data_IF_470936368999
#
_entry.id   IF_470936368999
#
_cell.length_a   1.000
_cell.length_b   1.000
_cell.length_c   1.000
_cell.angle_alpha   90.00
_cell.angle_beta   90.00
_cell.angle_gamma   90.00
#
_symmetry.space_group_name_H-M   'P 1'
#
loop_
_entity.id
_entity.type
_entity.pdbx_description
1 polymer ?
#
# COMPACT_ATOMS: atom_id res chain seq x y z
N UNK A 1 50.30 -18.48 8.38
CA UNK A 1 49.88 -16.99 7.78
C UNK A 1 49.34 -17.29 6.48
N UNK A 2 49.11 -18.02 5.29
CA UNK A 2 48.66 -18.45 4.63
C UNK A 2 47.37 -19.14 4.85
N UNK A 3 47.20 -19.65 6.03
CA UNK A 3 45.88 -20.24 6.37
C UNK A 3 44.98 -19.32 7.07
N UNK A 4 45.45 -18.23 7.52
CA UNK A 4 44.46 -17.13 7.82
C UNK A 4 43.86 -16.23 7.08
N UNK A 5 44.63 -15.76 5.86
CA UNK A 5 44.02 -15.34 4.54
C UNK A 5 42.79 -16.33 3.76
N UNK A 6 43.07 -17.58 3.98
CA UNK A 6 42.75 -18.40 3.10
C UNK A 6 40.92 -18.53 4.15
N UNK A 7 41.32 -18.32 4.86
CA UNK A 7 40.16 -18.90 6.49
C UNK A 7 39.05 -16.80 5.95
N UNK A 8 40.04 -16.13 6.02
CA UNK A 8 39.65 -14.88 5.71
C UNK A 8 38.11 -14.76 4.58
N UNK A 9 39.24 -15.29 3.54
CA UNK A 9 38.34 -15.14 2.21
C UNK A 9 37.38 -16.22 2.04
N UNK A 10 37.60 -17.43 3.08
CA UNK A 10 36.24 -18.18 2.54
C UNK A 10 34.90 -17.56 3.83
N UNK A 11 35.32 -17.09 4.41
CA UNK A 11 34.36 -16.40 5.17
C UNK A 11 33.72 -15.06 5.13
N UNK A 12 34.23 -14.09 3.92
CA UNK A 12 33.86 -13.57 3.41
C UNK A 12 33.22 -13.80 2.20
N UNK A 13 33.63 -14.99 1.77
CA UNK A 13 32.74 -15.42 0.73
C UNK A 13 31.14 -16.17 0.85
N UNK A 14 31.33 -16.85 1.91
CA UNK A 14 29.86 -17.14 2.89
C UNK A 14 29.20 -16.23 3.57
N UNK A 15 29.55 -14.92 3.73
CA UNK A 15 28.74 -13.97 4.09
C UNK A 15 28.33 -13.43 2.86
N UNK A 16 28.83 -12.95 1.61
CA UNK A 16 27.91 -12.63 0.25
C UNK A 16 27.25 -13.69 0.07
N UNK A 17 27.42 -15.08 0.27
CA UNK A 17 26.19 -15.99 -0.40
C UNK A 17 25.01 -15.59 0.46
N UNK A 18 25.61 -15.90 1.82
CA UNK A 18 24.35 -15.26 2.39
C UNK A 18 23.32 -14.11 2.56
N UNK A 19 24.28 -13.51 1.85
CA UNK A 19 23.08 -11.68 1.43
C UNK A 19 22.30 -12.07 0.38
N UNK A 20 23.13 -12.62 -0.24
CA UNK A 20 22.61 -12.91 -1.69
C UNK A 20 21.08 -14.10 -1.84
N UNK A 21 21.36 -14.85 -0.26
CA UNK A 21 20.14 -15.88 -0.22
C UNK A 21 19.39 -15.38 0.60
N UNK A 22 19.16 -14.07 1.20
CA UNK A 22 18.30 -13.65 2.54
C UNK A 22 16.94 -13.81 1.34
N UNK A 23 15.87 -13.98 1.54
CA UNK A 23 14.56 -14.36 1.25
C UNK A 23 14.23 -12.59 1.32
N UNK A 24 13.93 -12.19 -0.06
CA UNK A 24 13.06 -11.19 -0.67
C UNK A 24 11.83 -10.97 0.89
N UNK A 25 11.63 -9.67 1.31
CA UNK A 25 10.56 -9.16 2.02
C UNK A 25 9.26 -9.32 0.93
N UNK A 26 8.40 -10.37 1.21
CA UNK A 26 7.60 -10.01 0.21
C UNK A 26 6.82 -7.96 0.47
N UNK A 27 6.46 -7.63 -0.72
CA UNK A 27 6.22 -5.99 -1.11
C UNK A 27 4.69 -5.92 -0.25
N UNK A 28 4.31 -4.90 0.28
CA UNK A 28 2.85 -5.06 0.64
C UNK A 28 2.05 -4.74 -0.79
N UNK A 29 1.05 -5.01 -1.08
CA UNK A 29 0.14 -4.91 -2.20
C UNK A 29 -1.38 -4.16 -1.98
N UNK A 30 -1.38 -3.55 -2.96
CA UNK A 30 -2.80 -3.36 -3.24
C UNK A 30 -3.44 -4.06 -3.81
N UNK A 31 -4.87 -5.37 -3.62
CA UNK A 31 -5.06 -6.19 -4.56
C UNK A 31 -7.02 -5.77 -4.78
N UNK A 32 -7.26 -6.67 -5.84
CA UNK A 32 -8.83 -6.88 -6.24
C UNK A 32 -9.84 -5.24 -5.90
N UNK A 33 -9.65 -4.16 -6.40
CA UNK A 33 -10.18 -2.78 -6.26
C UNK A 33 -11.30 -3.23 -6.98
N UNK A 34 -12.57 -2.69 -6.46
CA UNK A 34 -13.93 -3.09 -6.54
C UNK A 34 -14.54 -1.54 -6.85
N UNK A 35 -14.99 -1.13 -7.65
CA UNK A 35 -15.65 0.37 -7.26
C UNK A 35 -17.06 0.72 -8.04
N UNK A 36 -17.64 1.50 -7.73
CA UNK A 36 -18.88 1.44 -7.91
C UNK A 36 -18.35 3.38 -7.92
N UNK A 37 -17.92 3.91 -8.97
CA UNK A 37 -17.56 5.41 -9.03
C UNK A 37 -17.71 5.84 -10.59
N UNK A 38 -18.92 6.05 -10.83
CA UNK A 38 -19.62 6.45 -12.32
C UNK A 38 -19.34 8.19 -11.98
N UNK A 39 -18.35 8.65 -12.78
CA UNK A 39 -18.83 9.85 -13.21
C UNK A 39 -20.03 10.23 -14.64
N UNK A 40 -20.35 11.16 -13.83
CA UNK A 40 -21.79 11.96 -14.49
C UNK A 40 -21.42 12.30 -16.12
N UNK A 41 -20.03 12.19 -16.63
CA UNK A 41 -20.05 12.41 -18.42
C UNK A 41 -19.12 11.36 -18.39
N UNK A 42 -19.49 10.56 -19.41
CA UNK A 42 -19.11 9.81 -20.34
C UNK A 42 -17.82 9.44 -20.87
N UNK A 43 -17.38 10.82 -21.25
CA UNK A 43 -16.55 11.66 -21.97
C UNK A 43 -14.95 12.18 -21.14
N UNK A 44 -15.02 11.91 -19.82
CA UNK A 44 -14.02 12.34 -19.28
C UNK A 44 -12.82 11.12 -18.39
N UNK A 45 -12.04 11.30 -18.75
CA UNK A 45 -10.92 10.45 -17.81
C UNK A 45 -11.75 10.14 -16.85
N UNK A 46 -11.68 8.76 -16.37
CA UNK A 46 -11.99 7.96 -14.86
C UNK A 46 -11.69 8.75 -13.77
N UNK A 47 -13.01 9.81 -13.13
CA UNK A 47 -12.33 10.35 -11.49
C UNK A 47 -11.97 9.38 -10.66
N UNK A 48 -12.06 7.85 -10.57
CA UNK A 48 -11.62 7.11 -9.46
C UNK A 48 -10.43 7.30 -9.01
N UNK A 49 -10.32 7.47 -7.93
CA UNK A 49 -8.86 7.25 -7.24
C UNK A 49 -8.34 6.30 -7.31
N UNK A 50 -6.56 6.95 -7.38
CA UNK A 50 -5.49 5.89 -7.71
C UNK A 50 -4.98 5.18 -6.58
N UNK A 51 -4.76 3.83 -5.96
CA UNK A 51 -4.17 3.33 -4.97
C UNK A 51 -2.66 2.78 -5.04
N UNK A 52 -1.94 3.62 -4.41
CA UNK A 52 -0.71 2.75 -4.54
C UNK A 52 0.04 2.30 -2.93
N UNK A 53 0.93 1.51 -2.76
CA UNK A 53 1.25 1.02 -1.37
C UNK A 53 2.92 1.19 -1.93
N UNK A 54 3.40 1.29 -0.44
CA UNK A 54 5.03 0.92 0.07
C UNK A 54 4.94 0.64 1.25
N UNK A 55 6.15 0.04 1.68
CA UNK A 55 6.42 -0.07 3.24
C UNK A 55 5.61 0.29 4.38
N UNK A 56 6.19 2.03 4.29
CA UNK A 56 5.50 3.49 4.92
C UNK A 56 4.39 3.22 4.73
N UNK A 57 3.55 3.71 3.15
CA UNK A 57 2.16 4.38 3.40
C UNK A 57 1.59 3.48 2.29
N UNK A 58 0.53 4.46 2.30
CA UNK A 58 -0.92 4.13 1.65
C UNK A 58 -0.87 5.33 0.76
N UNK A 59 -0.98 4.97 -0.53
CA UNK A 59 -1.52 6.44 -1.50
C UNK A 59 -2.81 6.43 -1.70
N UNK A 60 -3.29 7.82 -1.46
CA UNK A 60 -4.76 7.75 -2.53
C UNK A 60 -4.63 9.06 -3.79
N UNK A 61 -4.41 8.83 -4.51
CA UNK A 61 -4.39 10.07 -5.67
C UNK A 61 -5.85 10.31 -6.57
N UNK A 62 -6.05 11.45 -6.65
CA UNK A 62 -7.10 11.70 -7.43
C UNK A 62 -7.10 12.79 -7.98
N UNK A 63 -7.60 12.96 -9.61
CA UNK A 63 -7.50 13.43 -10.64
C UNK A 63 -8.65 14.97 -10.56
N UNK A 64 -9.39 14.68 -9.59
CA UNK A 64 -10.52 15.63 -9.75
C UNK A 64 -10.49 16.16 -7.93
N UNK A 65 -10.84 17.12 -7.26
CA UNK A 65 -10.81 17.42 -6.34
C UNK A 65 -11.74 16.35 -5.49
N UNK A 66 -11.48 15.99 -4.20
CA UNK A 66 -12.51 15.37 -3.62
C UNK A 66 -12.56 16.07 -1.81
N UNK A 67 -13.60 16.39 -1.44
CA UNK A 67 -13.66 17.59 -0.42
C UNK A 67 -14.00 16.54 0.75
N UNK A 68 -14.62 15.57 0.98
CA UNK A 68 -14.47 14.56 1.94
C UNK A 68 -14.97 13.26 1.41
N UNK A 69 -13.49 12.10 0.97
CA UNK A 69 -12.85 11.18 1.08
C UNK A 69 -13.38 10.92 2.26
N UNK A 70 -13.73 9.77 2.72
CA UNK A 70 -13.89 8.64 4.18
C UNK A 70 -13.26 7.59 3.66
N UNK A 71 -12.51 7.54 4.04
CA UNK A 71 -11.13 6.19 4.43
C UNK A 71 -11.64 5.08 5.52
N UNK A 72 -11.80 3.95 5.84
CA UNK A 72 -11.98 2.89 6.54
C UNK A 72 -11.40 1.66 6.65
N UNK A 73 -10.10 1.16 6.96
CA UNK A 73 -9.12 0.02 7.03
C UNK A 73 -9.48 -0.41 8.50
N UNK A 74 -9.93 -1.77 7.80
CA UNK A 74 -10.34 -2.78 8.44
C UNK A 74 -9.29 -4.19 8.54
N UNK A 75 -9.11 -4.55 9.76
CA UNK A 75 -8.26 -5.79 9.69
C UNK A 75 -9.26 -7.33 9.03
N UNK A 76 -8.50 -8.62 9.33
CA UNK A 76 -9.12 -9.58 8.83
C UNK A 76 -10.06 -10.01 9.56
N UNK A 77 -10.49 -9.96 10.82
CA UNK A 77 -11.53 -9.99 11.99
C UNK A 77 -12.22 -8.51 11.59
N UNK A 78 -12.57 -8.25 10.75
CA UNK A 78 -13.54 -6.96 10.41
C UNK A 78 -13.20 -5.92 11.68
N UNK A 79 -12.11 -5.40 12.24
CA UNK A 79 -11.80 -4.49 13.78
C UNK A 79 -11.53 -3.25 12.63
N UNK A 80 -12.00 -2.38 13.11
CA UNK A 80 -11.41 -0.48 12.12
C UNK A 80 -10.16 -0.34 12.99
N UNK A 81 -8.90 -0.72 11.90
CA UNK A 81 -8.09 -0.38 12.24
C UNK A 81 -7.51 1.66 12.39
N UNK A 82 -7.74 1.81 11.15
CA UNK A 82 -8.34 2.97 10.35
C UNK A 82 -9.11 3.92 10.15
N UNK A 83 -9.75 4.59 10.16
CA UNK A 83 -10.82 5.59 9.71
C UNK A 83 -10.86 7.19 10.03
N UNK A 84 -10.89 7.77 8.67
CA UNK A 84 -10.26 9.60 9.03
C UNK A 84 -11.41 9.66 7.22
N UNK A 85 -11.68 10.90 7.22
CA UNK A 85 -11.94 11.53 5.99
C UNK A 85 -10.59 12.80 5.81
N UNK A 86 -10.81 12.69 4.46
CA UNK A 86 -9.50 13.16 3.85
C UNK A 86 -10.00 14.02 3.06
N UNK A 87 -9.14 15.24 2.99
CA UNK A 87 -9.56 16.50 1.50
C UNK A 87 -8.25 16.13 0.21
N UNK A 88 -8.60 15.67 -0.57
CA UNK A 88 -7.47 15.79 -2.00
C UNK A 88 -8.10 16.92 -3.28
N UNK A 89 -6.92 17.54 -3.20
CA UNK A 89 -7.49 18.35 -4.44
C UNK A 89 -6.92 17.88 -5.48
N UNK A 90 -7.47 18.77 -6.84
CA UNK A 90 -7.47 17.63 -7.81
C UNK A 90 -5.97 17.62 -8.31
N UNK A 91 -5.73 16.52 -9.09
CA UNK A 91 -4.42 16.35 -9.05
C UNK A 91 -3.69 16.00 -7.76
N UNK A 92 -4.19 16.22 -6.74
CA UNK A 92 -3.46 15.78 -5.65
C UNK A 92 -3.34 14.14 -4.78
N UNK A 93 -2.75 14.05 -3.59
CA UNK A 93 -3.12 12.42 -3.19
C UNK A 93 -3.19 13.19 -1.50
N UNK A 94 -3.53 12.12 -0.97
CA UNK A 94 -3.46 11.63 0.41
C UNK A 94 -2.52 10.62 1.12
N UNK A 95 -1.99 10.36 2.19
CA UNK A 95 -0.53 9.71 2.40
C UNK A 95 -1.30 8.81 3.93
N UNK A 96 -1.73 7.48 4.07
CA UNK A 96 -1.89 7.20 4.80
C UNK A 96 -0.73 6.45 5.44
N UNK A 97 -0.15 6.50 7.22
CA UNK A 97 0.28 5.60 7.50
C UNK A 97 0.72 4.18 7.88
N UNK A 98 1.18 3.28 7.23
CA UNK A 98 0.66 1.61 7.68
C UNK A 98 1.94 0.92 8.38
N UNK A 99 3.16 1.96 8.23
CA UNK A 99 4.22 0.98 9.05
C UNK A 99 4.07 0.13 9.76
N UNK A 100 2.88 0.67 11.02
CA UNK A 100 2.63 0.12 11.96
C UNK A 100 1.31 -0.93 12.04
N UNK A 101 1.08 -1.22 10.82
CA UNK A 101 0.18 -2.40 10.64
C UNK A 101 1.25 -3.58 10.97
N UNK A 102 0.54 -4.48 11.79
CA UNK A 102 0.43 -5.78 11.32
C UNK A 102 0.62 -6.81 10.21
N UNK A 103 1.62 -7.65 9.84
CA UNK A 103 1.37 -8.44 9.30
C UNK A 103 0.15 -9.08 8.84
N UNK A 104 -0.29 -9.43 7.84
CA UNK A 104 -1.97 -9.62 6.91
C UNK A 104 -2.79 -9.40 6.12
N UNK A 105 -4.04 -9.24 6.07
CA UNK A 105 -5.15 -8.70 4.68
C UNK A 105 -5.93 -8.02 5.75
N UNK A 106 -5.89 -7.10 5.11
CA UNK A 106 -7.04 -5.94 5.00
C UNK A 106 -7.77 -5.48 4.63
N UNK A 107 -8.82 -5.02 4.85
CA UNK A 107 -10.00 -4.29 3.59
C UNK A 107 -9.93 -2.56 4.08
N UNK A 108 -9.21 -2.13 2.70
CA UNK A 108 -9.93 -0.56 2.23
C UNK A 108 -11.36 -0.56 1.81
N UNK A 109 -11.78 0.39 2.28
CA UNK A 109 -13.08 1.38 2.13
C UNK A 109 -12.81 2.42 1.70
N UNK A 110 -13.05 3.16 0.81
CA UNK A 110 -12.87 4.56 0.34
C UNK A 110 -14.13 4.88 -0.14
N UNK A 111 -14.55 6.37 0.52
CA UNK A 111 -15.97 6.61 -0.41
C UNK A 111 -16.23 7.70 -0.46
N UNK A 112 -16.81 8.88 -1.15
CA UNK A 112 -17.44 10.25 -0.84
C UNK A 112 -19.03 9.69 -1.94
N UNK A 113 -19.60 10.24 -0.89
CA UNK A 113 -21.46 9.55 -1.33
C UNK A 113 -21.22 8.64 -1.12
N UNK A 114 -22.28 8.31 -3.08
CA UNK A 114 -22.63 7.37 -3.27
C UNK A 114 -21.61 5.98 -3.86
N UNK A 115 -20.32 7.51 -4.18
CA UNK A 115 -19.12 6.38 -5.00
C UNK A 115 -18.29 6.13 -3.94
N UNK A 116 -18.08 4.34 -4.21
CA UNK A 116 -16.77 3.97 -3.66
C UNK A 116 -16.30 3.13 -4.00
N UNK A 117 -15.14 2.71 -3.65
CA UNK A 117 -13.78 2.10 -4.04
C UNK A 117 -13.30 0.91 -2.83
N UNK A 118 -13.59 -0.44 -3.07
CA UNK A 118 -12.98 -1.67 -1.53
C UNK A 118 -11.90 -2.18 -2.64
N UNK A 119 -10.81 -2.46 -1.42
CA UNK A 119 -9.82 -3.02 -1.99
C UNK A 119 -9.29 -3.62 -1.00
N UNK A 120 -8.16 -4.84 -1.22
CA UNK A 120 -7.46 -5.39 -0.14
C UNK A 120 -6.32 -4.88 -0.40
N UNK A 121 -5.95 -4.50 1.18
CA UNK A 121 -4.35 -4.40 1.46
C UNK A 121 -3.57 -5.75 1.66
N UNK A 122 -2.59 -6.08 1.53
CA UNK A 122 -1.87 -7.57 1.69
C UNK A 122 -0.63 -6.58 2.95
N UNK A 123 -0.29 -6.35 4.00
CA UNK A 123 0.79 -6.23 4.39
C UNK A 123 1.90 -7.13 4.86
N UNK A 124 3.24 -7.13 4.65
CA UNK A 124 3.56 -7.77 4.48
C UNK A 124 5.07 -7.85 5.36
#
# INVERSE_FOLDING_TARGET
>A
MLDAMVKKALFLLISLLAATHQPMKAENKVKNPETEWSDENERSLPSVPQLSIDEQNLYIRSSVELTNLDVCIRDSRGNIVYSDSHYIPAGGMTVIPVASFNEGEYTLFINEGSKYVIATISIN
#
